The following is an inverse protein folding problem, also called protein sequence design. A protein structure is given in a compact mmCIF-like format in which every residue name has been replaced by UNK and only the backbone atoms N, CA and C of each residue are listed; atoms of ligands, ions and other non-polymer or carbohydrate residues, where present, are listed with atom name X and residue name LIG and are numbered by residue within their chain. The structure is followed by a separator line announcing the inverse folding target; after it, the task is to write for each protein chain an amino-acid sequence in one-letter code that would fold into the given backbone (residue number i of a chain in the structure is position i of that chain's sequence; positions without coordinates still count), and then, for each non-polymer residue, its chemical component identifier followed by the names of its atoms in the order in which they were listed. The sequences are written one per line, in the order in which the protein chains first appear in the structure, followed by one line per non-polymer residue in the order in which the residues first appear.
data_IF_908061163882
#
_entry.id   IF_908061163882
#
_cell.length_a   1.000
_cell.length_b   1.000
_cell.length_c   1.000
_cell.angle_alpha   90.00
_cell.angle_beta   90.00
_cell.angle_gamma   90.00
#
_symmetry.space_group_name_H-M   'P 1'
#
loop_
_entity.id
_entity.type
_entity.pdbx_description
1 polymer ?
#
# COMPACT_ATOMS: atom_id res chain seq x y z
N UNK A 1 -4.84 -16.42 -16.94
CA UNK A 1 -4.27 -15.17 -16.44
C UNK A 1 -4.44 -14.94 -14.99
N UNK A 2 -3.61 -16.32 -14.43
CA UNK A 2 -3.52 -16.96 -13.46
C UNK A 2 -1.89 -16.57 -12.77
N UNK A 3 -1.32 -15.94 -13.44
CA UNK A 3 -0.21 -15.78 -12.84
C UNK A 3 -0.06 -14.25 -12.16
N UNK A 4 -1.08 -13.81 -11.84
CA UNK A 4 -0.73 -12.01 -10.99
C UNK A 4 -2.45 -12.12 -10.31
N UNK A 5 -3.17 -13.09 -10.48
CA UNK A 5 -4.38 -12.50 -9.86
C UNK A 5 -5.37 -11.44 -10.24
N UNK A 6 -5.31 -10.88 -11.53
CA UNK A 6 -5.74 -10.02 -12.20
C UNK A 6 -6.92 -10.95 -13.06
N UNK A 7 -7.75 -9.83 -12.57
CA UNK A 7 -9.15 -10.29 -13.07
C UNK A 7 -9.32 -9.84 -14.86
N UNK A 8 -8.28 -8.51 -14.98
CA UNK A 8 -8.86 -8.49 -16.43
C UNK A 8 -7.13 -7.60 -17.09
N UNK A 9 -6.91 -8.25 -18.34
CA UNK A 9 -5.13 -7.61 -18.85
C UNK A 9 -5.57 -6.67 -19.70
N UNK A 10 -4.92 -5.07 -19.77
CA UNK A 10 -5.29 -4.38 -20.56
C UNK A 10 -4.44 -3.80 -21.66
N UNK A 11 -4.18 -4.07 -22.68
CA UNK A 11 -2.53 -3.48 -23.82
C UNK A 11 -3.04 -1.90 -24.47
N UNK A 12 -2.71 -1.49 -24.34
CA UNK A 12 -3.02 0.08 -24.38
C UNK A 12 -1.36 0.35 -26.03
N UNK A 13 -2.41 0.59 -27.29
CA UNK A 13 -1.02 0.72 -28.07
C UNK A 13 -1.71 2.02 -29.03
N UNK A 14 -1.00 3.32 -29.59
CA UNK A 14 -1.15 3.72 -30.46
C UNK A 14 -1.90 3.19 -31.64
N UNK A 15 -1.33 2.66 -32.26
CA UNK A 15 -1.84 1.49 -33.82
C UNK A 15 -1.69 0.28 -33.32
N UNK A 16 -3.01 -0.63 -33.06
CA UNK A 16 -3.04 -2.27 -33.15
C UNK A 16 -3.08 -2.58 -34.53
N UNK A 17 -2.52 -3.69 -35.03
CA UNK A 17 -2.80 -4.62 -35.88
C UNK A 17 -4.21 -5.60 -35.99
N UNK A 18 -4.72 -5.82 -36.60
CA UNK A 18 -6.16 -6.60 -37.15
C UNK A 18 -5.43 -8.01 -36.33
N UNK A 19 -4.42 -8.24 -36.74
CA UNK A 19 -4.08 -9.86 -35.99
C UNK A 19 -3.64 -9.90 -34.53
N UNK A 20 -3.55 -8.94 -33.87
CA UNK A 20 -3.55 -8.28 -32.77
C UNK A 20 -4.88 -8.47 -32.00
N UNK A 21 -5.34 -8.03 -32.24
CA UNK A 21 -6.83 -7.60 -32.13
C UNK A 21 -7.88 -9.33 -32.02
N UNK A 22 -7.48 -10.01 -33.28
CA UNK A 22 -8.12 -11.48 -33.37
C UNK A 22 -7.52 -12.15 -32.14
N UNK A 23 -6.27 -11.76 -31.56
CA UNK A 23 -5.77 -12.99 -30.48
C UNK A 23 -5.89 -12.31 -29.50
N UNK A 24 -6.02 -11.58 -28.90
CA UNK A 24 -6.00 -11.09 -27.55
C UNK A 24 -7.56 -11.28 -26.55
N UNK A 25 -8.50 -11.40 -27.35
CA UNK A 25 -9.54 -12.02 -26.39
C UNK A 25 -9.07 -13.49 -25.98
N UNK A 26 -8.47 -14.24 -27.13
CA UNK A 26 -8.01 -15.74 -26.54
C UNK A 26 -6.88 -15.79 -25.49
N UNK A 27 -6.13 -15.06 -25.17
CA UNK A 27 -5.32 -14.25 -24.04
C UNK A 27 -5.92 -13.90 -22.91
N UNK A 28 -7.70 -13.65 -23.46
CA UNK A 28 -8.21 -12.90 -22.24
C UNK A 28 -7.95 -11.33 -21.77
N UNK A 29 -7.22 -10.59 -22.75
CA UNK A 29 -6.71 -9.66 -22.50
C UNK A 29 -7.25 -8.44 -23.67
N UNK A 30 -8.23 -7.05 -23.15
CA UNK A 30 -8.83 -6.38 -24.30
C UNK A 30 -7.54 -5.71 -24.38
N UNK A 31 -7.76 -4.94 -25.60
CA UNK A 31 -6.62 -4.01 -26.47
C UNK A 31 -7.58 -3.10 -26.81
N UNK A 32 -7.33 -2.12 -26.49
CA UNK A 32 -7.01 -0.35 -26.31
C UNK A 32 -6.29 -0.02 -27.36
N UNK A 33 -6.85 0.84 -28.66
CA UNK A 33 -6.01 1.28 -29.49
C UNK A 33 -6.11 3.21 -29.33
N UNK A 34 -5.93 4.23 -29.69
CA UNK A 34 -6.09 5.66 -29.83
C UNK A 34 -7.50 5.73 -30.22
N UNK A 35 -7.91 5.30 -31.33
CA UNK A 35 -9.43 5.36 -31.41
C UNK A 35 -10.49 4.96 -30.90
N UNK A 36 -10.20 3.24 -30.06
CA UNK A 36 -11.04 2.80 -28.94
C UNK A 36 -10.93 3.70 -27.62
N UNK A 37 -10.13 4.75 -27.60
CA UNK A 37 -9.19 5.41 -26.28
C UNK A 37 -10.17 6.34 -26.30
N UNK A 38 -10.58 7.47 -27.15
CA UNK A 38 -11.35 8.55 -27.98
C UNK A 38 -12.48 7.69 -27.67
N UNK A 39 -13.11 6.58 -28.07
CA UNK A 39 -14.81 6.56 -27.64
C UNK A 39 -14.98 5.96 -26.22
N UNK A 40 -13.80 5.50 -25.61
CA UNK A 40 -13.88 5.58 -24.19
C UNK A 40 -14.25 6.69 -23.24
N UNK A 41 -13.25 7.60 -23.72
CA UNK A 41 -13.22 8.52 -23.16
C UNK A 41 -14.39 9.65 -22.82
N UNK A 42 -15.19 9.71 -24.67
CA UNK A 42 -15.98 9.76 -24.52
C UNK A 42 -17.60 9.65 -24.02
N UNK A 43 -17.56 8.54 -23.83
CA UNK A 43 -18.59 7.61 -22.99
C UNK A 43 -18.53 7.47 -21.81
N UNK A 44 -17.24 8.00 -21.35
CA UNK A 44 -17.04 7.76 -19.74
C UNK A 44 -17.37 9.51 -19.28
N UNK A 45 -17.46 10.25 -20.18
CA UNK A 45 -17.37 11.90 -20.70
C UNK A 45 -16.38 12.48 -19.78
N UNK A 46 -15.17 12.01 -19.89
CA UNK A 46 -14.00 12.33 -19.44
C UNK A 46 -13.66 13.58 -18.98
N UNK A 47 -13.89 14.04 -19.80
CA UNK A 47 -13.90 15.86 -20.40
C UNK A 47 -14.66 16.76 -19.39
N UNK A 48 -15.94 16.28 -18.59
CA UNK A 48 -16.99 16.87 -17.50
C UNK A 48 -16.68 16.47 -16.41
N UNK A 49 -16.12 15.49 -16.22
CA UNK A 49 -15.16 14.43 -14.74
C UNK A 49 -14.41 15.58 -14.19
N UNK A 50 -14.81 15.71 -13.20
CA UNK A 50 -13.49 16.94 -12.49
C UNK A 50 -12.48 16.22 -11.65
N UNK A 51 -12.07 14.63 -12.06
CA UNK A 51 -11.48 14.23 -11.56
C UNK A 51 -9.82 14.55 -12.07
N UNK A 52 -9.30 15.12 -11.50
CA UNK A 52 -8.28 16.02 -11.65
C UNK A 52 -7.06 14.87 -10.96
N UNK A 53 -6.76 13.80 -11.31
CA UNK A 53 -5.25 13.43 -10.18
C UNK A 53 -4.24 14.04 -10.57
N UNK A 54 -4.29 14.17 -11.66
CA UNK A 54 -2.47 14.25 -12.41
C UNK A 54 -2.45 14.55 -13.64
N UNK A 55 -0.97 15.48 -13.96
CA UNK A 55 -1.19 15.87 -15.34
C UNK A 55 0.23 14.91 -15.93
N UNK A 56 1.06 15.45 -17.18
CA UNK A 56 2.38 15.00 -18.05
C UNK A 56 3.44 14.96 -16.71
N UNK A 57 3.17 16.27 -16.30
CA UNK A 57 4.17 16.63 -15.22
C UNK A 57 4.52 15.81 -14.04
N UNK A 58 3.44 16.03 -13.42
CA UNK A 58 3.35 14.90 -12.48
C UNK A 58 4.22 13.37 -12.87
N UNK A 59 3.56 12.64 -13.37
CA UNK A 59 4.08 11.41 -14.00
C UNK A 59 5.28 12.02 -14.75
N UNK A 60 6.15 12.57 -15.12
CA UNK A 60 7.46 12.74 -15.13
C UNK A 60 8.18 12.99 -14.42
N UNK A 61 7.68 13.66 -13.36
CA UNK A 61 8.42 13.76 -11.96
C UNK A 61 8.09 12.67 -11.11
N UNK A 62 6.87 11.76 -11.62
CA UNK A 62 6.84 10.63 -10.46
C UNK A 62 7.79 9.30 -10.90
N UNK A 63 8.35 9.73 -12.22
CA UNK A 63 9.42 8.74 -12.86
C UNK A 63 10.66 8.98 -12.79
N UNK A 64 10.92 10.16 -12.47
CA UNK A 64 12.25 10.62 -12.55
C UNK A 64 12.67 10.34 -10.68
N UNK A 65 11.30 10.73 -9.55
CA UNK A 65 12.15 10.06 -8.30
C UNK A 65 11.79 8.68 -8.30
N UNK A 66 11.28 7.54 -9.27
CA UNK A 66 11.41 6.41 -8.65
C UNK A 66 12.45 5.77 -8.67
N UNK A 67 13.12 4.96 -8.00
CA UNK A 67 14.43 3.92 -8.09
C UNK A 67 15.53 4.41 -7.22
N UNK A 68 16.45 3.80 -7.93
CA UNK A 68 18.10 4.41 -7.19
C UNK A 68 18.92 4.99 -8.10
N UNK A 69 19.84 6.17 -8.18
CA UNK A 69 20.61 6.40 -9.59
C UNK A 69 21.91 6.65 -9.32
N UNK A 70 22.48 5.23 -9.59
CA UNK A 70 23.95 4.59 -9.79
C UNK A 70 24.76 5.45 -10.41
N UNK A 71 25.76 6.11 -10.39
CA UNK A 71 26.56 6.75 -11.35
C UNK A 71 27.21 5.85 -12.02
N UNK A 72 27.04 5.66 -13.60
CA UNK A 72 27.68 4.36 -14.45
C UNK A 72 29.12 3.59 -13.75
N UNK A 73 30.17 4.40 -13.42
CA UNK A 73 31.15 4.25 -12.40
C UNK A 73 31.51 4.18 -11.17
N UNK A 74 30.35 4.07 -10.48
CA UNK A 74 30.67 3.29 -8.74
C UNK A 74 29.57 2.54 -8.53
N UNK A 75 30.48 1.60 -7.57
CA UNK A 75 29.40 0.77 -7.05
C UNK A 75 28.28 1.41 -6.19
N UNK A 76 26.96 0.97 -6.06
CA UNK A 76 26.28 1.00 -5.40
C UNK A 76 26.80 1.32 -3.52
N UNK A 77 26.17 2.45 -3.23
CA UNK A 77 26.58 2.09 -1.36
C UNK A 77 25.90 1.40 -0.60
N UNK A 78 26.25 0.63 0.48
CA UNK A 78 25.47 0.24 1.54
C UNK A 78 23.78 0.46 1.40
N UNK A 79 23.79 1.85 1.66
CA UNK A 79 22.53 2.98 1.88
C UNK A 79 21.54 2.00 0.68
N UNK A 80 22.52 2.83 -0.57
CA UNK A 80 21.80 2.24 -1.52
C UNK A 80 21.02 1.10 -2.11
N UNK A 81 21.41 -0.07 -1.66
CA UNK A 81 21.47 -1.15 -1.57
C UNK A 81 20.34 -1.63 -0.58
N UNK A 82 20.39 -1.26 0.32
CA UNK A 82 19.25 -1.08 1.62
C UNK A 82 17.97 -0.52 1.39
N UNK A 83 17.88 0.76 0.69
CA UNK A 83 16.68 1.24 0.16
C UNK A 83 16.06 0.42 -1.14
N UNK A 84 16.99 0.34 -2.15
CA UNK A 84 16.94 -0.84 -3.37
C UNK A 84 15.78 -1.72 -2.99
N UNK A 85 15.84 -2.76 -1.80
CA UNK A 85 15.68 -3.70 -1.14
C UNK A 85 14.35 -3.03 -0.79
N UNK A 86 13.78 -2.04 -0.33
CA UNK A 86 12.40 -1.58 -0.49
C UNK A 86 11.14 -1.41 -1.58
N UNK A 87 12.46 -0.38 -2.88
CA UNK A 87 11.72 -0.46 -4.01
C UNK A 87 11.27 -1.52 -4.49
N UNK A 88 12.70 -2.91 -4.89
CA UNK A 88 11.97 -3.77 -5.22
C UNK A 88 10.67 -4.55 -4.71
N UNK A 89 10.83 -4.34 -3.09
CA UNK A 89 9.97 -5.08 -2.51
C UNK A 89 8.14 -4.52 -3.23
N UNK A 90 8.30 -2.57 -2.97
CA UNK A 90 7.24 -2.16 -3.22
C UNK A 90 6.96 -2.46 -4.42
N UNK A 91 7.43 -2.57 -5.24
CA UNK A 91 7.33 -3.09 -6.83
C UNK A 91 7.26 -4.09 -7.44
N UNK A 92 7.28 -4.82 -6.72
CA UNK A 92 7.55 -6.67 -7.45
C UNK A 92 6.81 -7.88 -6.34
N UNK A 93 7.82 -7.78 -4.96
CA UNK A 93 7.65 -8.75 -4.22
C UNK A 93 6.45 -8.52 -3.80
N UNK A 94 5.33 -7.37 -3.47
CA UNK A 94 4.34 -7.32 -2.34
C UNK A 94 3.44 -8.08 -3.38
N UNK A 95 3.10 -8.27 -4.38
CA UNK A 95 2.02 -8.84 -5.48
C UNK A 95 2.45 -10.20 -5.47
N UNK A 96 3.76 -10.91 -5.11
CA UNK A 96 4.00 -12.16 -4.87
C UNK A 96 4.14 -12.84 -3.54
N UNK A 97 4.03 -12.23 -2.83
CA UNK A 97 4.13 -12.38 -1.14
C UNK A 97 2.83 -13.19 -1.02
N UNK A 98 2.38 -14.38 -0.29
CA UNK A 98 1.03 -14.60 0.36
C UNK A 98 0.37 -12.71 1.26
N UNK A 99 -0.38 -12.42 1.15
CA UNK A 99 -1.13 -11.08 1.23
C UNK A 99 -1.17 -11.02 2.61
N UNK A 100 -1.40 -11.67 3.97
CA UNK A 100 -1.23 -11.68 5.18
C UNK A 100 0.09 -11.05 5.95
N UNK A 101 1.49 -11.74 4.95
CA UNK A 101 2.60 -11.04 5.50
C UNK A 101 3.49 -9.24 4.65
N UNK A 102 2.55 -9.05 4.25
CA UNK A 102 2.37 -7.57 3.67
C UNK A 102 2.91 -6.48 4.93
N UNK A 103 1.83 -6.62 5.68
CA UNK A 103 1.41 -5.53 6.40
C UNK A 103 3.11 -5.64 7.40
N UNK A 104 3.13 -7.01 7.60
CA UNK A 104 4.80 -6.91 8.76
C UNK A 104 5.97 -6.43 7.98
N UNK A 105 6.25 -7.38 7.14
CA UNK A 105 7.60 -7.08 5.79
C UNK A 105 7.25 -5.16 5.56
N UNK A 106 6.42 -4.66 4.85
CA UNK A 106 6.11 -3.27 4.84
C UNK A 106 6.84 -2.30 6.14
N UNK A 107 6.55 -2.79 7.50
CA UNK A 107 6.49 -2.35 8.51
C UNK A 107 8.12 -2.32 8.62
N UNK A 108 8.44 -3.59 8.41
CA UNK A 108 9.88 -4.31 8.98
C UNK A 108 10.65 -3.34 7.94
N UNK A 109 10.49 -3.66 6.96
CA UNK A 109 11.21 -2.91 5.83
C UNK A 109 11.71 -1.49 5.38
N UNK A 110 10.17 -1.00 6.09
CA UNK A 110 10.88 0.33 6.46
C UNK A 110 11.58 0.52 7.56
N UNK A 111 11.60 0.69 8.65
CA UNK A 111 12.26 -0.04 9.77
C UNK A 111 13.53 0.14 9.69
N UNK A 112 13.78 -1.10 9.13
CA UNK A 112 15.47 -0.94 8.70
C UNK A 112 16.23 0.29 7.44
N UNK A 113 15.43 0.76 7.20
CA UNK A 113 15.81 2.12 6.40
C UNK A 113 15.89 3.45 6.74
N UNK A 114 14.93 3.47 8.06
CA UNK A 114 14.09 4.62 8.24
C UNK A 114 15.24 5.72 8.65
N UNK A 115 16.87 5.75 8.98
CA UNK A 115 18.15 6.47 9.14
C UNK A 115 18.33 7.25 7.41
N UNK A 116 17.88 6.37 6.47
CA UNK A 116 17.60 6.90 5.44
C UNK A 116 16.91 7.28 4.65
N UNK A 117 15.52 7.16 5.05
CA UNK A 117 14.11 7.94 4.83
C UNK A 117 14.01 9.47 5.65
N UNK A 118 14.48 10.98 4.85
CA UNK A 118 14.43 11.99 5.80
C UNK A 118 13.53 12.59 5.51
N UNK A 119 12.41 12.89 5.79
CA UNK A 119 11.21 14.00 5.29
C UNK A 119 12.12 15.33 4.43
N UNK A 120 12.44 15.48 4.27
CA UNK A 120 12.70 16.62 3.81
C UNK A 120 13.22 16.29 2.44
N UNK A 121 14.19 14.75 1.96
CA UNK A 121 14.01 14.38 0.68
C UNK A 121 12.93 14.10 -0.07
N UNK A 122 12.48 14.76 -1.30
CA UNK A 122 11.31 14.27 -1.60
C UNK A 122 11.45 13.25 -2.48
N UNK A 123 12.32 12.39 -2.77
CA UNK A 123 12.73 11.18 -3.28
C UNK A 123 12.32 9.99 -1.43
N UNK A 124 12.35 10.19 -0.65
CA UNK A 124 12.27 9.57 0.41
C UNK A 124 11.00 9.43 0.85
N UNK A 125 10.52 11.16 0.88
CA UNK A 125 8.88 10.86 1.26
C UNK A 125 7.97 10.06 0.05
N UNK A 126 8.70 10.61 -1.16
CA UNK A 126 7.43 9.31 -2.03
C UNK A 126 7.50 8.34 -1.95
N UNK A 127 8.85 7.50 -1.94
CA UNK A 127 8.79 6.31 -1.35
C UNK A 127 7.77 5.73 -0.24
N UNK A 128 8.15 6.31 0.70
CA UNK A 128 7.38 6.16 2.02
C UNK A 128 5.91 6.11 1.54
N UNK A 129 5.53 7.71 0.77
CA UNK A 129 3.82 7.48 0.39
C UNK A 129 3.23 6.11 -0.42
N UNK A 130 4.30 5.44 -1.26
CA UNK A 130 4.03 4.46 -1.86
C UNK A 130 3.96 3.19 -0.86
N UNK A 131 4.80 3.13 -0.03
CA UNK A 131 4.89 2.17 1.56
C UNK A 131 3.68 2.22 1.77
N UNK A 132 2.81 3.84 2.49
CA UNK A 132 2.06 3.32 3.10
C UNK A 132 0.85 3.21 2.40
N UNK A 133 0.70 3.58 0.94
CA UNK A 133 -0.16 2.95 -0.47
C UNK A 133 -0.45 1.12 -0.22
N UNK A 134 0.88 0.90 0.40
CA UNK A 134 0.84 -0.75 0.08
C UNK A 134 0.15 -1.15 1.26
N UNK A 135 0.86 0.00 2.32
CA UNK A 135 0.29 -0.67 3.46
C UNK A 135 -1.52 -0.67 3.70
N UNK A 136 -2.12 0.36 3.54
CA UNK A 136 -3.42 1.07 2.91
C UNK A 136 -4.02 -0.26 2.74
N UNK A 137 -3.46 -1.11 1.20
CA UNK A 137 -4.17 -1.64 0.75
C UNK A 137 -4.32 -3.08 1.56
N UNK A 138 -3.38 -3.69 2.17
CA UNK A 138 -2.30 -4.52 2.86
C UNK A 138 -3.87 -4.54 3.96
N UNK A 139 -4.18 -3.19 4.54
CA UNK A 139 -4.83 -3.48 5.64
C UNK A 139 -6.66 -3.51 5.28
N UNK A 140 -6.98 -2.73 3.90
CA UNK A 140 -8.02 -3.63 3.48
C UNK A 140 -8.01 -4.99 2.90
N UNK A 141 -7.51 -5.23 2.39
CA UNK A 141 -7.59 -6.95 2.44
C UNK A 141 -7.43 -7.59 3.72
N UNK A 142 -7.12 -7.50 5.02
CA UNK A 142 -7.39 -7.60 6.13
C UNK A 142 -8.54 -7.59 6.34
N UNK A 143 -8.75 -6.48 6.43
CA UNK A 143 -10.29 -5.88 6.77
C UNK A 143 -11.69 -7.03 6.11
N UNK A 144 -11.31 -6.73 5.24
CA UNK A 144 -12.08 -7.93 4.10
C UNK A 144 -12.45 -9.11 4.37
N UNK A 145 -11.03 -9.84 4.93
CA UNK A 145 -11.02 -11.14 5.47
C UNK A 145 -11.84 -11.56 6.76
N UNK A 146 -11.27 -10.73 7.67
CA UNK A 146 -11.75 -10.28 8.78
C UNK A 146 -13.37 -10.38 8.68
N UNK A 147 -13.79 -9.10 8.10
CA UNK A 147 -15.52 -9.57 7.83
C UNK A 147 -15.98 -10.13 7.29
N UNK A 148 -15.35 -10.99 6.29
CA UNK A 148 -15.80 -12.36 5.74
C UNK A 148 -16.38 -13.46 6.03
N UNK A 149 -15.46 -13.27 7.68
CA UNK A 149 -15.44 -14.41 8.50
C UNK A 149 -16.73 -14.49 10.03
N UNK A 150 -15.69 -12.93 10.69
CA UNK A 150 -16.75 -13.26 11.76
C UNK A 150 -16.73 -11.81 12.24
N UNK A 151 -17.55 -11.20 12.13
CA UNK A 151 -17.75 -9.53 12.76
C UNK A 151 -17.80 -9.06 14.13
N UNK A 152 -18.25 -10.24 14.91
CA UNK A 152 -18.48 -10.57 16.41
C UNK A 152 -17.34 -10.34 17.10
N UNK A 153 -16.39 -10.98 16.34
CA UNK A 153 -14.48 -11.24 17.09
C UNK A 153 -13.51 -10.61 16.08
N UNK A 154 -13.38 -9.53 15.81
CA UNK A 154 -12.29 -8.67 14.85
C UNK A 154 -11.08 -8.89 15.29
N UNK A 155 -11.16 -8.91 16.84
CA UNK A 155 -9.82 -9.50 17.62
C UNK A 155 -9.10 -10.23 16.92
N UNK A 156 -9.90 -11.87 17.39
CA UNK A 156 -9.35 -12.81 16.68
C UNK A 156 -9.21 -13.13 15.40
N UNK A 157 -9.99 -12.70 14.82
CA UNK A 157 -10.09 -12.61 13.24
C UNK A 157 -8.71 -12.24 12.74
N UNK A 158 -8.63 -10.93 13.36
CA UNK A 158 -7.21 -10.21 13.15
C UNK A 158 -5.97 -10.76 12.99
N UNK A 159 -5.89 -11.59 14.37
CA UNK A 159 -4.92 -12.36 14.71
C UNK A 159 -4.84 -13.04 13.80
N UNK A 160 -5.76 -14.01 13.41
CA UNK A 160 -5.79 -15.42 12.93
C UNK A 160 -5.40 -15.07 11.39
N UNK A 161 -5.67 -13.82 10.74
CA UNK A 161 -4.65 -12.70 9.46
C UNK A 161 -3.74 -13.02 9.58
N UNK A 162 -3.44 -12.12 10.56
CA UNK A 162 -1.69 -12.43 10.26
C UNK A 162 -0.49 -13.20 10.74
N UNK A 163 -1.21 -14.36 10.96
CA UNK A 163 -0.37 -15.61 11.25
C UNK A 163 -0.88 -16.51 10.34
N UNK A 164 -1.39 -16.45 8.87
CA UNK A 164 -1.83 -16.92 7.83
C UNK A 164 -2.73 -18.15 8.23
N UNK A 165 -3.49 -18.27 8.94
CA UNK A 165 -4.87 -18.87 8.90
C UNK A 165 -4.67 -19.46 10.84
N UNK A 166 -5.73 -20.23 11.14
CA UNK A 166 -5.81 -20.69 12.57
C UNK A 166 -4.80 -21.98 12.90
N UNK A 167 -4.64 -22.78 12.12
CA UNK A 167 -3.84 -23.48 12.38
C UNK A 167 -2.12 -23.26 12.41
N UNK A 168 -1.51 -21.90 11.76
CA UNK A 168 -1.08 -21.38 11.80
C UNK A 168 -0.59 -20.84 13.12
N UNK A 169 -1.10 -20.13 13.02
CA UNK A 169 -1.50 -19.06 14.53
C UNK A 169 -1.30 -20.37 15.90
N UNK A 170 -2.10 -21.10 15.91
CA UNK A 170 -2.05 -22.39 16.88
C UNK A 170 -0.27 -23.17 16.82
N UNK A 171 -0.02 -23.38 16.13
CA UNK A 171 1.55 -23.94 16.23
C UNK A 171 2.61 -22.45 16.49
N UNK A 172 2.42 -21.37 15.83
CA UNK A 172 3.15 -20.35 16.59
C UNK A 172 2.57 -20.34 18.10
N UNK A 173 1.87 -20.07 18.37
CA UNK A 173 1.30 -19.87 19.91
C UNK A 173 1.90 -21.19 20.76
N UNK A 174 2.02 -22.65 20.14
CA UNK A 174 2.64 -23.75 20.96
C UNK A 174 3.69 -23.29 20.89
N UNK A 175 4.71 -23.15 20.07
CA UNK A 175 6.31 -22.56 19.99
C UNK A 175 6.70 -21.65 20.73
N UNK A 176 5.80 -20.42 20.96
CA UNK A 176 6.20 -19.63 22.19
C UNK A 176 5.74 -19.70 23.53
N UNK A 177 4.74 -20.44 23.15
CA UNK A 177 4.60 -21.20 25.00
C UNK A 177 5.29 -22.03 25.15
N UNK A 178 6.74 -23.12 24.61
CA UNK A 178 7.62 -23.43 24.57
C UNK A 178 8.75 -22.59 24.63
N UNK A 179 8.76 -21.95 24.33
CA UNK A 179 10.15 -21.01 24.29
C UNK A 179 9.82 -20.18 25.77
N UNK A 180 8.79 -20.33 26.30
CA UNK A 180 8.71 -18.84 27.68
C UNK A 180 8.52 -19.81 28.15
N UNK A 181 8.03 -21.06 28.27
CA UNK A 181 8.95 -22.40 29.52
C UNK A 181 10.30 -22.65 29.64
N UNK A 182 10.77 -22.18 28.74
CA UNK A 182 12.60 -22.45 28.50
C UNK A 182 13.19 -20.94 29.05
N UNK A 183 12.89 -19.86 28.65
CA UNK A 183 13.46 -18.96 29.07
C UNK A 183 13.14 -18.42 30.87
N UNK A 184 11.60 -18.95 31.24
CA UNK A 184 11.42 -19.29 32.25
C UNK A 184 12.74 -19.74 33.60
N UNK A 185 12.92 -21.25 33.08
CA UNK A 185 13.51 -22.20 33.64
C UNK A 185 15.50 -21.77 33.38
N UNK A 186 15.32 -20.66 32.67
CA UNK A 186 16.86 -19.62 32.61
C UNK A 186 17.10 -18.75 33.38
N UNK A 187 15.49 -18.54 34.11
CA UNK A 187 15.54 -16.80 35.13
C UNK A 187 15.67 -15.76 34.32
N UNK A 188 15.02 -15.84 32.84
CA UNK A 188 14.85 -14.62 31.76
C UNK A 188 13.23 -14.30 32.11
N UNK A 189 13.10 -13.11 32.77
CA UNK A 189 11.84 -12.69 32.85
C UNK A 189 11.30 -11.88 31.23
N UNK A 190 11.98 -11.81 30.49
CA UNK A 190 11.32 -11.74 29.82
C UNK A 190 10.04 -12.10 28.93
N UNK A 191 8.68 -12.47 28.59
CA UNK A 191 7.59 -12.97 28.36
C UNK A 191 8.37 -12.87 26.74
N UNK A 192 8.25 -13.64 25.74
CA UNK A 192 8.30 -13.40 24.47
C UNK A 192 6.58 -13.38 23.96
N UNK A 193 6.47 -12.05 23.71
CA UNK A 193 5.16 -11.97 22.66
C UNK A 193 4.94 -12.30 20.97
N UNK A 194 3.52 -13.38 20.88
CA UNK A 194 3.35 -13.73 19.01
C UNK A 194 3.19 -12.34 18.74
N UNK A 195 2.78 -11.32 19.40
CA UNK A 195 2.37 -10.29 18.40
C UNK A 195 2.71 -9.20 18.38
N UNK A 196 2.92 -8.32 17.00
CA UNK A 196 4.12 -7.08 17.15
C UNK A 196 3.45 -5.71 18.31
N UNK A 197 3.84 -5.27 18.64
CA UNK A 197 3.93 -3.76 19.32
C UNK A 197 2.75 -3.15 18.93
N UNK A 198 2.89 -3.09 17.58
CA UNK A 198 1.31 -2.48 16.62
C UNK A 198 0.26 -2.58 16.87
N UNK A 199 -0.22 -4.53 17.22
CA UNK A 199 -1.54 -5.32 16.86
C UNK A 199 -2.94 -4.57 17.40
N UNK A 200 -2.94 -3.75 18.25
CA UNK A 200 -4.56 -3.73 19.08
C UNK A 200 -4.51 -2.07 18.14
N UNK A 201 -3.73 -1.29 17.58
CA UNK A 201 -3.90 0.22 16.90
C UNK A 201 -3.88 -0.90 15.64
N UNK A 202 -3.68 -1.69 15.37
CA UNK A 202 -4.17 -2.29 14.00
C UNK A 202 -5.44 -2.87 14.12
N UNK A 203 -5.98 -3.43 14.92
CA UNK A 203 -6.87 -3.97 15.19
C UNK A 203 -8.38 -3.07 15.42
N UNK A 204 -8.19 -1.92 15.94
CA UNK A 204 -8.54 -0.32 16.02
C UNK A 204 -9.03 -0.30 14.54
N UNK A 205 -8.26 -0.11 13.99
CA UNK A 205 -8.24 0.49 12.52
C UNK A 205 -9.07 -0.40 11.47
N UNK A 206 -9.05 -1.72 11.89
CA UNK A 206 -9.29 -2.71 11.25
C UNK A 206 -10.94 -2.77 11.20
N UNK A 207 -11.17 -2.76 12.69
CA UNK A 207 -13.03 -2.21 13.00
C UNK A 207 -13.15 -1.00 12.43
N UNK A 208 -12.47 -0.05 12.63
CA UNK A 208 -13.35 0.98 12.10
C UNK A 208 -13.44 1.07 10.55
N UNK A 209 -12.21 0.47 9.89
CA UNK A 209 -12.69 -0.13 8.62
C UNK A 209 -14.03 -0.63 8.06
N UNK A 210 -13.84 -2.22 8.96
CA UNK A 210 -15.28 -2.98 8.62
C UNK A 210 -16.41 -1.76 9.04
N UNK A 211 -16.59 -1.26 10.32
CA UNK A 211 -17.51 -0.80 10.62
C UNK A 211 -17.99 0.42 9.46
N UNK A 212 -17.01 1.17 8.48
CA UNK A 212 -16.86 1.98 7.88
C UNK A 212 -16.58 2.19 6.18
N UNK A 213 -17.25 0.63 5.97
CA UNK A 213 -16.93 0.27 4.77
C UNK A 213 -16.99 1.07 3.24
N UNK A 214 -17.98 1.51 3.39
CA UNK A 214 -18.27 3.05 1.82
C UNK A 214 -17.46 3.57 2.08
N UNK A 215 -16.63 4.72 3.02
CA UNK A 215 -15.56 5.56 3.33
C UNK A 215 -14.33 4.46 3.30
N UNK A 216 -14.24 3.26 3.77
CA UNK A 216 -13.39 3.02 2.97
C UNK A 216 -12.49 2.78 2.03
N UNK A 217 -14.00 2.27 0.99
CA UNK A 217 -13.17 1.61 -0.19
C UNK A 217 -12.64 3.17 -0.83
N UNK A 218 -12.84 4.29 -0.11
CA UNK A 218 -12.06 5.66 -1.35
C UNK A 218 -10.65 5.74 -0.67
N UNK A 219 -10.32 5.29 -0.07
CA UNK A 219 -9.34 5.43 0.85
C UNK A 219 -7.59 5.50 0.06
N UNK A 220 -7.75 4.70 -0.84
CA UNK A 220 -6.90 4.60 -1.27
C UNK A 220 -6.88 5.93 -2.85
N UNK A 221 -8.17 6.28 -3.22
CA UNK A 221 -8.43 7.64 -4.43
C UNK A 221 -7.88 8.41 -3.71
N UNK A 222 -7.93 8.73 -2.40
CA UNK A 222 -8.17 9.92 -1.24
C UNK A 222 -6.04 10.01 -1.60
N UNK A 223 -5.67 8.64 -0.89
CA UNK A 223 -4.18 8.81 -0.92
C UNK A 223 -3.41 9.00 -2.20
N UNK A 224 -4.21 8.74 -3.42
CA UNK A 224 -3.29 8.83 -4.63
C UNK A 224 -3.17 10.24 -4.74
N UNK A 225 -4.68 10.94 -4.75
CA UNK A 225 -4.41 12.62 -4.72
C UNK A 225 -3.66 13.52 -4.09
N UNK A 226 -3.35 12.81 -2.04
CA UNK A 226 -2.34 13.33 -1.76
C UNK A 226 -1.20 13.21 -2.06
N UNK A 227 -0.45 11.89 -2.81
CA UNK A 227 0.42 11.95 -3.64
C UNK A 227 0.71 12.53 -4.69
N UNK A 228 -0.19 12.68 -5.86
CA UNK A 228 -0.42 13.45 -6.79
C UNK A 228 0.00 15.38 -6.63
N UNK A 229 -1.11 15.34 -5.64
CA UNK A 229 -1.46 16.48 -5.41
C UNK A 229 -0.29 17.80 -4.76
N UNK A 230 -0.25 16.91 -3.43
CA UNK A 230 1.18 17.18 -2.12
C UNK A 230 2.36 17.22 -2.22
N UNK A 231 2.44 16.00 -2.96
CA UNK A 231 3.80 14.93 -2.38
C UNK A 231 4.55 15.56 -3.87
N UNK A 232 3.51 15.34 -4.78
CA UNK A 232 4.35 15.86 -6.09
C UNK A 232 3.83 16.69 -6.70
N UNK A 233 2.77 17.67 -6.64
CA UNK A 233 2.47 18.69 -7.33
C UNK A 233 2.56 20.04 -6.64
N UNK A 234 1.66 20.64 -6.78
CA UNK A 234 1.26 21.90 -6.35
C UNK A 234 0.90 22.47 -4.92
N UNK A 235 0.06 21.52 -4.83
CA UNK A 235 -0.94 21.39 -3.44
C UNK A 235 -2.26 22.18 -3.45
N UNK A 236 -2.97 21.49 -4.60
CA UNK A 236 -4.36 22.16 -4.37
C UNK A 236 -5.17 21.41 -3.87
N UNK A 237 -6.30 22.03 -2.97
CA UNK A 237 -7.16 21.24 -1.80
C UNK A 237 -8.05 20.05 -2.71
N UNK A 238 -7.77 19.00 -1.81
CA UNK A 238 -8.31 17.41 -2.29
C UNK A 238 -9.62 17.92 -2.81
N UNK A 239 -10.51 18.60 -1.71
CA UNK A 239 -12.08 18.71 -2.60
C UNK A 239 -12.24 18.55 -3.69
N UNK A 240 -11.55 19.81 -4.19
CA UNK A 240 -11.56 20.49 -5.52
C UNK A 240 -11.39 18.95 -6.62
N UNK A 241 -9.89 18.39 -6.48
CA UNK A 241 -9.87 17.19 -7.17
C UNK A 241 -11.04 16.12 -7.49
N UNK A 242 -11.25 15.65 -5.76
CA UNK A 242 -12.18 14.18 -5.52
C UNK A 242 -13.57 15.00 -5.62
N UNK A 243 -13.76 16.14 -5.93
CA UNK A 243 -15.32 16.76 -6.35
C UNK A 243 -16.33 15.53 -5.15
N UNK A 244 -17.01 14.94 -6.13
CA UNK A 244 -18.44 14.14 -5.33
C UNK A 244 -17.54 13.06 -4.31
N UNK A 245 -16.49 12.30 -4.75
CA UNK A 245 -15.82 10.96 -4.32
C UNK A 245 -15.09 11.27 -2.86
N UNK A 246 -15.04 12.92 -2.84
CA UNK A 246 -14.41 13.26 -1.49
C UNK A 246 -15.03 12.76 0.04
N UNK A 247 -14.08 12.03 0.83
CA UNK A 247 -14.93 11.61 1.92
C UNK A 247 -13.66 12.14 2.91
N UNK A 248 -14.15 12.74 4.31
CA UNK A 248 -13.48 13.40 5.47
C UNK A 248 -12.73 12.16 5.86
N UNK A 249 -13.46 11.24 6.08
CA UNK A 249 -13.58 9.39 7.05
C UNK A 249 -12.46 8.87 5.87
N UNK A 250 -12.71 8.83 4.88
CA UNK A 250 -11.53 8.44 4.35
C UNK A 250 -10.75 8.73 5.15
N UNK A 251 -9.95 10.18 4.58
CA UNK A 251 -8.92 10.67 5.25
C UNK A 251 -8.47 10.52 6.28
N UNK A 252 -9.11 10.45 7.40
CA UNK A 252 -9.61 10.58 8.81
C UNK A 252 -8.40 8.36 8.99
N UNK A 253 -9.09 8.17 8.24
CA UNK A 253 -8.59 6.69 8.26
C UNK A 253 -7.42 6.08 7.17
N UNK A 254 -6.76 7.14 6.64
CA UNK A 254 -5.52 7.17 5.94
C UNK A 254 -5.10 7.62 7.28
N UNK A 255 -5.12 8.98 7.86
CA UNK A 255 -4.09 9.61 8.60
C UNK A 255 -3.79 8.24 10.01
N UNK A 256 -4.84 7.55 10.39
CA UNK A 256 -4.50 6.87 11.35
C UNK A 256 -3.94 5.97 10.64
N UNK A 257 -3.64 4.85 9.73
CA UNK A 257 -2.95 4.36 9.11
C UNK A 257 -1.59 5.39 8.49
N UNK A 258 -0.99 5.80 8.20
CA UNK A 258 -0.50 6.67 8.29
C UNK A 258 0.37 6.91 9.51
N UNK A 259 0.02 7.20 11.12
CA UNK A 259 0.39 7.24 12.05
C UNK A 259 0.92 6.09 12.99
N UNK A 260 -0.11 4.81 12.28
CA UNK A 260 0.16 3.39 12.69
C UNK A 260 1.91 3.09 11.78
N UNK A 261 1.60 3.98 10.76
CA UNK A 261 3.06 3.05 10.01
C UNK A 261 4.35 4.18 10.76
N UNK A 262 4.10 5.54 10.72
CA UNK A 262 5.04 6.11 11.10
C UNK A 262 5.63 5.47 12.36
N UNK A 263 5.15 5.65 13.69
CA UNK A 263 5.08 4.71 14.58
C UNK A 263 5.79 3.13 14.88
N UNK A 264 5.42 2.27 14.00
CA UNK A 264 5.72 1.03 13.77
C UNK A 264 6.78 1.10 13.01
N UNK A 265 7.20 1.94 12.37
CA UNK A 265 8.84 1.50 11.59
C UNK A 265 9.56 2.96 11.73
N UNK A 266 9.40 3.47 13.00
CA UNK A 266 9.92 4.51 13.51
C UNK A 266 10.44 5.55 12.81
N UNK A 267 9.64 6.39 11.64
CA UNK A 267 10.11 7.60 10.57
C UNK A 267 9.80 8.55 11.07
N UNK A 268 10.30 9.18 10.46
CA UNK A 268 10.58 10.52 11.01
C UNK A 268 9.10 11.28 11.32
N UNK A 269 8.91 12.50 11.96
CA UNK A 269 7.27 12.82 12.27
C UNK A 269 6.22 13.68 11.37
N UNK A 270 7.35 14.33 10.38
CA UNK A 270 7.37 14.75 9.31
C UNK A 270 6.72 14.01 7.81
N UNK A 271 7.03 12.96 7.95
CA UNK A 271 7.05 12.13 6.77
C UNK A 271 5.74 12.09 6.35
N UNK A 272 4.51 12.26 6.92
CA UNK A 272 3.47 12.67 6.12
C UNK A 272 2.66 13.40 6.90
N UNK A 273 3.06 14.98 6.40
CA UNK A 273 3.10 15.93 7.20
C UNK A 273 1.88 16.21 6.04
N UNK A 274 1.73 16.29 5.00
CA UNK A 274 0.71 16.54 4.09
C UNK A 274 -0.72 16.00 4.66
N UNK A 275 -0.84 14.38 5.10
CA UNK A 275 -1.47 14.20 5.77
C UNK A 275 -2.34 14.76 6.98
N UNK A 276 -1.69 15.48 7.90
CA UNK A 276 -1.73 16.06 9.25
C UNK A 276 -2.60 17.52 8.60
N UNK A 277 -2.10 18.33 7.34
CA UNK A 277 -2.97 19.47 7.14
C UNK A 277 -3.87 19.50 6.74
N UNK A 278 -4.62 18.48 6.15
CA UNK A 278 -5.57 18.12 5.62
C UNK A 278 -6.78 17.71 6.80
#
# INVERSE_FOLDING_TARGET
MDFFGAEEGILLKKILHSHARAIAPKLGVRVIDEKGLDILEKTLAIETSSFDVGDIAVYNRMTSLWGIEVKGNQKPTEKQLSIKNVYQYVQYQYWMVEEYKNIQNLIERFSRVKAELHAKDIKAKYLAYIGLQRLVLSILRMASDVASRDLSDVKGQSHTYLFGGAFSLSERKRIIGLLNKLTENYGIDEQISLEPSYFDELVEIVNKIVLSSLHAAKMLQHLDVVIMKYVLGSAEGIEKSLGTTYSTEALVLVKRIATLFQKSADLEEEMFIELKHL
#
